data_IF_836877900279
#
_entry.id   IF_836877900279
#
_cell.length_a   1.000
_cell.length_b   1.000
_cell.length_c   1.000
_cell.angle_alpha   90.00
_cell.angle_beta   90.00
_cell.angle_gamma   90.00
#
_symmetry.space_group_name_H-M   'P 1'
#
loop_
_entity.id
_entity.type
_entity.pdbx_description
1 polymer ?
#
# COMPACT_ATOMS: atom_id res chain seq x y z
N UNK A 1 9.55 8.82 -5.35
CA UNK A 1 8.13 8.98 -5.50
C UNK A 1 7.83 7.87 -6.52
N UNK A 2 6.45 7.74 -6.34
CA UNK A 2 5.48 6.59 -6.77
C UNK A 2 4.95 7.27 -7.80
N UNK A 3 4.55 6.49 -8.77
CA UNK A 3 3.82 7.01 -10.07
C UNK A 3 2.16 6.77 -9.61
N UNK A 4 1.16 8.01 -9.91
CA UNK A 4 -0.06 7.53 -9.65
C UNK A 4 -0.81 7.87 -10.53
N UNK A 5 -1.78 7.14 -10.99
CA UNK A 5 -2.38 7.32 -12.00
C UNK A 5 -2.86 8.40 -13.11
N UNK A 6 -3.68 9.53 -12.04
CA UNK A 6 -3.97 10.77 -12.53
C UNK A 6 -2.71 11.66 -12.30
N UNK A 7 -2.49 12.58 -13.11
CA UNK A 7 -1.39 13.56 -13.27
C UNK A 7 -0.14 13.46 -13.56
N UNK A 8 0.19 12.02 -14.35
CA UNK A 8 1.58 11.80 -15.03
C UNK A 8 2.00 12.47 -15.90
N UNK A 9 3.29 12.70 -16.14
CA UNK A 9 3.64 13.46 -17.52
C UNK A 9 4.92 12.84 -17.98
N UNK A 10 5.45 12.41 -19.26
CA UNK A 10 6.40 11.72 -19.37
C UNK A 10 6.27 12.17 -20.88
N UNK A 11 7.89 11.94 -21.37
CA UNK A 11 8.27 12.15 -22.61
C UNK A 11 7.40 11.10 -23.45
N UNK A 12 7.09 11.22 -24.50
CA UNK A 12 6.40 10.81 -25.29
C UNK A 12 7.41 9.42 -25.77
N UNK A 13 8.23 9.07 -26.28
CA UNK A 13 9.24 8.15 -26.76
C UNK A 13 9.56 7.28 -25.98
N UNK A 14 10.32 7.97 -24.74
CA UNK A 14 10.32 7.01 -23.37
C UNK A 14 9.39 5.95 -23.21
N UNK A 15 7.95 6.84 -22.82
CA UNK A 15 7.04 6.19 -22.41
C UNK A 15 6.19 5.24 -23.33
N UNK A 16 5.85 5.37 -24.66
CA UNK A 16 5.71 4.87 -25.69
C UNK A 16 6.65 3.14 -25.63
N UNK A 17 8.12 3.48 -25.63
CA UNK A 17 9.08 2.25 -25.27
C UNK A 17 8.96 1.01 -23.83
N UNK A 18 8.74 1.99 -23.05
CA UNK A 18 8.37 1.78 -21.48
C UNK A 18 7.08 0.44 -21.40
N UNK A 19 6.08 0.98 -21.91
CA UNK A 19 4.69 0.54 -22.22
C UNK A 19 4.36 -0.49 -23.52
N UNK A 20 5.44 -0.44 -24.68
CA UNK A 20 5.57 -1.91 -25.00
C UNK A 20 5.95 -3.24 -24.20
N UNK A 21 6.29 -3.10 -23.03
CA UNK A 21 6.98 -4.00 -22.36
C UNK A 21 5.85 -4.02 -20.70
N UNK A 22 5.08 -3.64 -20.90
CA UNK A 22 4.07 -3.76 -19.73
C UNK A 22 2.49 -4.38 -20.25
N UNK A 23 2.62 -5.53 -19.63
CA UNK A 23 1.67 -6.62 -19.47
C UNK A 23 0.66 -6.78 -18.69
N UNK A 24 0.62 -5.71 -17.89
CA UNK A 24 -0.62 -5.61 -17.12
C UNK A 24 -1.82 -5.68 -17.19
N UNK A 25 -2.57 -6.66 -16.68
CA UNK A 25 -4.10 -6.07 -16.76
C UNK A 25 -4.88 -5.31 -15.94
N UNK A 26 -3.97 -4.72 -14.70
CA UNK A 26 -4.64 -4.09 -13.45
C UNK A 26 -2.93 -3.27 -13.25
N UNK A 27 -3.15 -2.23 -12.52
CA UNK A 27 -1.89 -1.77 -11.49
C UNK A 27 -0.90 -1.37 -12.75
N UNK A 28 -0.58 -1.30 -13.97
CA UNK A 28 0.28 -0.89 -15.19
C UNK A 28 1.24 0.07 -14.43
N UNK A 29 0.80 1.31 -13.85
CA UNK A 29 1.54 2.52 -12.73
C UNK A 29 2.47 1.91 -12.44
N UNK A 30 2.51 0.91 -11.26
CA UNK A 30 3.37 -0.04 -10.65
C UNK A 30 4.16 -0.70 -11.26
N UNK A 31 3.94 -1.60 -12.63
CA UNK A 31 4.70 -1.95 -13.38
C UNK A 31 5.71 -1.36 -14.16
N UNK A 32 5.03 0.27 -14.79
CA UNK A 32 5.75 1.35 -15.26
C UNK A 32 6.94 1.99 -14.09
N UNK A 33 6.46 1.91 -12.81
CA UNK A 33 7.40 2.38 -11.81
C UNK A 33 8.53 1.53 -11.95
N UNK A 34 8.21 0.70 -11.78
CA UNK A 34 9.53 -0.84 -11.45
C UNK A 34 9.85 -0.97 -12.50
N UNK A 35 9.83 -0.29 -13.81
CA UNK A 35 10.32 -0.50 -15.33
C UNK A 35 11.74 0.92 -15.08
N UNK A 36 10.73 1.72 -14.94
CA UNK A 36 11.41 3.32 -14.17
C UNK A 36 12.94 2.70 -13.47
N UNK A 37 12.40 2.36 -12.56
CA UNK A 37 13.49 1.91 -10.95
C UNK A 37 14.23 1.00 -11.85
N UNK A 38 14.15 0.11 -12.52
CA UNK A 38 14.60 -0.87 -12.80
C UNK A 38 16.25 -0.20 -14.28
N UNK A 39 15.86 0.63 -15.10
CA UNK A 39 16.00 1.12 -15.74
C UNK A 39 17.01 2.77 -14.72
N UNK A 40 16.92 2.94 -13.74
CA UNK A 40 17.46 4.28 -12.73
C UNK A 40 16.96 5.08 -13.53
N UNK A 41 15.75 5.48 -13.90
CA UNK A 41 15.34 6.45 -14.76
C UNK A 41 14.37 7.31 -13.37
N UNK A 42 14.89 8.41 -12.99
CA UNK A 42 14.58 9.02 -12.07
C UNK A 42 12.66 9.71 -12.15
N UNK A 43 11.85 9.58 -10.87
CA UNK A 43 10.89 10.11 -11.25
C UNK A 43 10.40 11.27 -10.35
N UNK A 44 10.19 12.21 -10.76
CA UNK A 44 10.16 13.79 -9.90
C UNK A 44 8.65 13.69 -9.61
N UNK A 45 8.39 14.39 -8.57
CA UNK A 45 7.60 14.66 -8.20
C UNK A 45 6.96 16.68 -7.90
N UNK A 46 6.34 16.99 -8.51
CA UNK A 46 5.87 18.65 -8.99
C UNK A 46 5.41 18.66 -7.94
N UNK A 47 5.41 20.04 -6.69
CA UNK A 47 4.57 20.30 -6.00
C UNK A 47 3.52 21.09 -6.20
N UNK A 48 3.78 21.80 -7.09
CA UNK A 48 3.31 23.05 -7.39
C UNK A 48 1.59 22.61 -8.51
N UNK A 49 2.14 21.42 -8.92
CA UNK A 49 1.09 20.47 -9.61
C UNK A 49 0.10 20.17 -9.26
N UNK A 50 -0.92 20.59 -9.14
CA UNK A 50 -2.00 20.32 -8.39
C UNK A 50 -3.23 19.43 -9.55
N UNK A 51 -3.26 18.28 -9.16
CA UNK A 51 -4.21 17.18 -10.15
C UNK A 51 -5.52 17.11 -9.20
N UNK A 52 -6.62 17.40 -9.78
CA UNK A 52 -8.17 16.79 -9.04
C UNK A 52 -8.43 15.55 -9.45
N UNK A 53 -8.76 14.67 -8.50
CA UNK A 53 -9.10 13.57 -9.16
C UNK A 53 -9.73 13.07 -8.52
N UNK A 54 -11.40 12.59 -8.37
CA UNK A 54 -12.68 12.05 -7.88
C UNK A 54 -12.37 10.73 -7.28
N UNK A 55 -13.02 11.01 -5.99
CA UNK A 55 -12.58 9.59 -5.29
C UNK A 55 -13.74 8.72 -5.32
N UNK A 56 -13.75 7.79 -5.38
CA UNK A 56 -15.16 6.21 -5.40
C UNK A 56 -15.79 6.52 -4.44
N UNK A 57 -16.81 6.96 -4.49
CA UNK A 57 -17.89 6.72 -3.32
C UNK A 57 -18.80 5.95 -2.96
N UNK A 58 -18.94 4.80 -3.33
CA UNK A 58 -19.47 3.92 -3.21
C UNK A 58 -18.41 2.50 -3.04
N UNK A 59 -19.16 1.92 -1.47
CA UNK A 59 -18.57 0.91 -0.71
C UNK A 59 -18.16 -0.30 -1.41
N UNK A 60 -18.74 -0.50 -2.26
CA UNK A 60 -18.68 -2.06 -3.15
C UNK A 60 -17.39 -1.83 -4.28
N UNK A 61 -17.22 -0.33 -4.77
CA UNK A 61 -16.45 0.08 -5.74
C UNK A 61 -15.00 0.15 -4.49
N UNK A 62 -15.22 0.68 -4.11
CA UNK A 62 -13.73 0.55 -2.75
C UNK A 62 -13.52 -0.60 -2.55
N UNK A 63 -14.30 -1.48 -2.40
CA UNK A 63 -13.32 -2.58 -1.30
C UNK A 63 -13.15 -3.60 -3.30
N UNK A 64 -13.63 -3.68 -4.20
CA UNK A 64 -13.33 -3.91 -5.26
C UNK A 64 -11.73 -3.45 -5.74
N UNK A 65 -11.63 -2.11 -5.78
CA UNK A 65 -10.59 -1.21 -5.76
C UNK A 65 -9.23 -1.41 -4.45
N UNK A 66 -9.62 -1.62 -3.47
CA UNK A 66 -8.35 -2.40 -2.90
C UNK A 66 -8.16 -3.89 -2.86
N UNK A 67 -9.13 -4.79 -2.97
CA UNK A 67 -8.92 -5.83 -3.67
C UNK A 67 -7.52 -6.61 -4.57
N UNK A 68 -8.20 -5.29 -5.58
CA UNK A 68 -7.13 -5.28 -6.78
C UNK A 68 -5.52 -4.89 -6.49
N UNK A 69 -5.59 -3.73 -5.49
CA UNK A 69 -4.14 -2.87 -5.12
C UNK A 69 -3.91 -3.94 -4.22
N UNK A 70 -4.40 -4.92 -3.23
CA UNK A 70 -3.69 -6.00 -3.02
C UNK A 70 -2.97 -7.16 -3.27
N UNK A 71 -3.61 -7.61 -4.40
CA UNK A 71 -3.76 -8.57 -5.69
C UNK A 71 -2.52 -8.36 -6.13
N UNK A 72 -2.64 -6.94 -6.54
CA UNK A 72 -1.27 -6.06 -8.23
C UNK A 72 0.16 -6.49 -6.82
N UNK A 73 0.16 -6.03 -5.52
CA UNK A 73 1.37 -5.93 -4.60
C UNK A 73 1.90 -7.49 -4.40
N UNK A 74 1.07 -8.61 -4.22
CA UNK A 74 1.66 -9.80 -4.02
C UNK A 74 1.97 -10.11 -5.40
N UNK A 75 1.18 -9.91 -6.36
CA UNK A 75 2.02 -10.31 -8.18
C UNK A 75 3.08 -9.64 -8.77
N UNK A 76 3.34 -8.63 -8.05
CA UNK A 76 4.54 -7.79 -8.49
C UNK A 76 5.62 -8.26 -7.70
N UNK A 77 5.26 -8.08 -6.27
CA UNK A 77 6.51 -8.88 -5.53
C UNK A 77 6.82 -10.15 -5.92
N UNK A 78 6.29 -11.49 -6.12
CA UNK A 78 6.75 -12.13 -6.52
C UNK A 78 7.05 -12.23 -8.08
N UNK A 79 6.81 -11.03 -9.05
CA UNK A 79 7.34 -11.45 -10.08
C UNK A 79 8.54 -10.29 -10.35
N UNK A 80 9.35 -9.56 -9.67
CA UNK A 80 10.43 -8.52 -9.48
C UNK A 80 11.12 -9.26 -8.30
N UNK A 81 10.97 -10.05 -7.52
CA UNK A 81 11.64 -9.35 -6.18
C UNK A 81 13.33 -10.26 -6.91
N UNK A 82 13.17 -11.81 -6.99
CA UNK A 82 14.32 -12.12 -7.46
C UNK A 82 14.80 -11.31 -8.92
N UNK A 83 14.58 -10.86 -9.49
CA UNK A 83 14.82 -9.73 -10.04
C UNK A 83 15.87 -8.81 -9.60
N UNK A 84 15.28 -7.73 -8.50
CA UNK A 84 15.86 -6.96 -7.92
C UNK A 84 16.73 -7.31 -7.15
N UNK A 85 17.00 -8.51 -6.67
CA UNK A 85 18.29 -8.97 -5.57
C UNK A 85 19.45 -9.36 -6.95
N UNK A 86 19.13 -9.84 -7.83
CA UNK A 86 20.24 -9.81 -8.85
C UNK A 86 20.62 -8.20 -9.60
N UNK A 87 19.57 -7.28 -9.62
CA UNK A 87 19.73 -6.03 -9.86
C UNK A 87 20.61 -5.24 -8.74
N UNK A 88 20.51 -5.71 -7.18
CA UNK A 88 20.95 -5.16 -6.20
C UNK A 88 22.61 -6.15 -6.47
N UNK A 89 22.57 -7.22 -6.44
CA UNK A 89 24.18 -7.45 -6.25
C UNK A 89 24.85 -7.49 -7.23
N UNK A 90 24.03 -7.77 -8.40
CA UNK A 90 25.43 -7.19 -9.72
C UNK A 90 25.61 -5.89 -10.00
N UNK A 91 24.88 -4.84 -9.80
CA UNK A 91 24.72 -3.65 -10.29
C UNK A 91 24.30 -2.36 -9.31
N UNK A 92 24.05 -3.10 -7.98
CA UNK A 92 24.12 -2.11 -7.35
C UNK A 92 22.88 -0.81 -7.49
N UNK A 93 22.07 -1.77 -7.89
CA UNK A 93 20.42 -0.91 -8.14
C UNK A 93 19.69 -0.67 -6.85
N UNK A 94 20.26 -0.12 -5.95
CA UNK A 94 18.99 0.02 -4.52
C UNK A 94 17.77 0.62 -5.03
N UNK A 95 17.97 1.83 -5.53
CA UNK A 95 16.28 2.05 -5.94
C UNK A 95 15.30 1.26 -6.28
N UNK A 96 15.69 0.49 -7.66
CA UNK A 96 14.50 -0.76 -7.95
C UNK A 96 14.65 -2.01 -6.69
N UNK A 97 15.75 -2.38 -6.04
CA UNK A 97 15.27 -3.13 -5.06
C UNK A 97 14.67 -2.43 -3.81
N UNK A 98 14.60 -0.84 -3.12
CA UNK A 98 13.91 -0.84 -2.40
C UNK A 98 12.67 -0.85 -3.19
N UNK A 99 12.01 -0.25 -4.37
CA UNK A 99 10.65 -0.05 -4.43
C UNK A 99 9.68 -1.42 -4.62
N UNK A 100 10.69 -2.69 -4.77
CA UNK A 100 10.07 -4.12 -5.24
C UNK A 100 9.83 -4.68 -3.04
N UNK A 101 10.83 -4.05 -2.83
CA UNK A 101 11.01 -4.12 -1.35
C UNK A 101 9.33 -4.02 -0.85
N UNK A 102 9.79 -2.38 -1.19
CA UNK A 102 8.11 -1.48 -0.33
C UNK A 102 6.57 -2.58 -0.67
N UNK A 103 6.80 -3.66 -1.38
CA UNK A 103 5.50 -4.91 -1.94
C UNK A 103 5.55 -5.38 -0.77
N UNK A 104 6.50 -5.55 -0.18
CA UNK A 104 6.36 -6.47 1.35
C UNK A 104 5.53 -5.93 2.30
N UNK A 105 5.66 -4.60 2.38
CA UNK A 105 4.89 -3.90 3.67
C UNK A 105 3.18 -4.02 3.52
N UNK A 106 2.96 -4.40 4.30
CA UNK A 106 1.09 -4.73 4.07
C UNK A 106 0.78 -2.79 4.18
N UNK A 107 -0.42 -2.92 3.49
CA UNK A 107 -0.95 -1.83 3.38
C UNK A 107 -1.39 -0.90 5.43
N UNK A 108 -1.26 0.67 5.78
CA UNK A 108 -0.64 0.42 6.60
C UNK A 108 -2.02 0.28 7.87
N UNK A 109 -3.63 -0.09 7.48
CA UNK A 109 -4.35 -0.34 8.24
C UNK A 109 -4.08 -1.45 8.78
N UNK A 110 -4.14 -2.83 8.48
CA UNK A 110 -3.27 -3.69 8.12
C UNK A 110 -2.28 -4.42 9.08
N UNK A 111 -1.35 -2.77 9.11
CA UNK A 111 -0.05 -2.78 10.25
C UNK A 111 0.00 -2.16 11.57
N UNK A 112 -1.26 -1.36 11.34
CA UNK A 112 -1.78 -0.44 12.97
C UNK A 112 -2.65 -2.00 13.56
N UNK A 113 -3.48 -2.84 12.59
CA UNK A 113 -4.12 -3.74 13.01
C UNK A 113 -3.86 -4.83 13.73
N UNK A 114 -2.86 -5.02 13.51
CA UNK A 114 -2.44 -6.56 13.38
C UNK A 114 -1.35 -6.28 14.60
N UNK A 115 -0.25 -5.19 14.74
CA UNK A 115 0.32 -4.49 15.94
C UNK A 115 -0.47 -4.36 17.27
N UNK A 116 -1.73 -3.92 17.36
CA UNK A 116 -2.81 -3.76 18.40
C UNK A 116 -2.97 -4.70 18.49
N UNK A 117 -3.69 -6.18 17.59
CA UNK A 117 -4.20 -7.48 17.79
C UNK A 117 -3.11 -7.77 18.42
N UNK A 118 -1.78 -8.41 17.85
CA UNK A 118 -0.58 -9.14 18.91
C UNK A 118 -0.48 -8.03 20.08
N UNK A 119 -0.15 -6.83 20.36
CA UNK A 119 0.11 -6.30 21.32
C UNK A 119 -1.33 -6.98 22.76
N UNK A 120 -2.78 -6.83 21.88
CA UNK A 120 -3.91 -7.40 22.96
C UNK A 120 -3.94 -8.82 23.39
N UNK A 121 -3.58 -9.39 22.07
CA UNK A 121 -3.49 -10.71 22.51
C UNK A 121 -1.94 -11.32 23.51
N UNK A 122 -1.00 -10.53 23.39
CA UNK A 122 -0.20 -10.75 24.02
C UNK A 122 -0.03 -10.60 25.80
N UNK A 123 -1.21 -9.07 26.00
CA UNK A 123 -1.59 -8.77 27.42
C UNK A 123 -2.56 -10.25 28.12
N UNK A 124 -3.55 -10.34 27.29
CA UNK A 124 -4.42 -11.21 27.30
C UNK A 124 -3.69 -12.46 27.92
N UNK A 125 -3.15 -13.35 26.90
CA UNK A 125 -2.34 -14.75 27.76
C UNK A 125 -1.77 -14.42 28.76
N UNK A 126 -0.80 -13.16 28.83
CA UNK A 126 -0.33 -13.20 30.48
C UNK A 126 -0.74 -13.26 31.41
N UNK A 127 -2.58 -12.75 31.34
CA UNK A 127 -3.56 -12.95 32.39
C UNK A 127 -3.95 -14.21 32.65
N UNK A 128 -3.77 -15.06 31.20
CA UNK A 128 -4.78 -16.73 31.16
C UNK A 128 -3.42 -17.57 31.56
N UNK A 129 -2.11 -17.21 31.32
CA UNK A 129 -0.90 -18.34 31.25
C UNK A 129 0.42 -17.42 32.04
N UNK A 130 0.44 -17.67 32.97
CA UNK A 130 1.54 -17.10 33.83
C UNK A 130 2.85 -17.76 33.32
N UNK A 131 3.04 -18.14 31.95
CA UNK A 131 4.66 -18.45 31.45
C UNK A 131 5.09 -17.98 30.66
N UNK A 132 4.15 -16.77 30.13
CA UNK A 132 4.59 -15.70 28.81
C UNK A 132 5.02 -15.08 29.43
N UNK A 133 6.88 -14.75 29.16
CA UNK A 133 7.83 -13.76 29.61
C UNK A 133 7.08 -12.45 29.22
N UNK A 134 7.05 -11.51 30.49
CA UNK A 134 6.67 -9.95 30.69
C UNK A 134 7.22 -9.59 29.25
N UNK A 135 8.76 -9.59 28.54
CA UNK A 135 9.55 -9.40 27.82
C UNK A 135 8.51 -9.42 26.76
N UNK A 136 7.81 -10.29 26.30
CA UNK A 136 7.16 -10.20 24.88
C UNK A 136 6.18 -9.30 24.97
N UNK A 137 5.64 -9.26 26.12
CA UNK A 137 4.85 -8.01 26.10
C UNK A 137 4.95 -6.56 25.72
N UNK A 138 6.21 -6.54 26.65
CA UNK A 138 6.86 -5.12 26.33
C UNK A 138 7.12 -4.96 25.00
N UNK A 139 7.78 -5.51 24.48
CA UNK A 139 8.15 -5.65 23.00
C UNK A 139 7.22 -5.35 22.31
N UNK A 140 5.83 -6.46 22.42
CA UNK A 140 4.87 -5.88 21.50
C UNK A 140 3.92 -4.27 21.49
N UNK A 141 3.83 -4.08 22.84
CA UNK A 141 3.53 -2.64 23.40
C UNK A 141 4.37 -1.70 22.69
N UNK A 142 5.71 -1.57 23.29
CA UNK A 142 6.50 -0.91 22.37
C UNK A 142 6.80 -0.79 20.94
N UNK A 143 6.15 -1.80 20.18
CA UNK A 143 6.02 -2.04 18.58
C UNK A 143 4.62 -0.86 18.47
N UNK A 144 3.77 -1.03 19.21
CA UNK A 144 2.58 -0.33 19.00
C UNK A 144 2.75 0.86 19.10
N UNK A 145 3.14 1.21 20.15
CA UNK A 145 3.64 2.74 20.52
C UNK A 145 4.11 3.25 19.02
N UNK A 146 5.29 2.69 18.78
CA UNK A 146 6.38 3.14 18.01
C UNK A 146 5.44 3.72 16.44
N UNK A 147 4.87 2.27 16.55
CA UNK A 147 3.78 2.20 14.96
C UNK A 147 2.84 3.63 15.31
N UNK A 148 2.28 4.09 16.12
CA UNK A 148 1.21 4.73 16.25
C UNK A 148 1.89 6.25 16.26
N UNK A 149 2.64 6.15 17.18
CA UNK A 149 3.89 7.42 16.60
C UNK A 149 4.27 7.80 15.27
N UNK A 150 4.90 7.06 14.73
CA UNK A 150 5.06 7.01 13.76
C UNK A 150 3.75 7.37 12.49
N UNK A 151 3.22 7.01 12.42
CA UNK A 151 1.26 7.05 11.90
C UNK A 151 1.07 9.13 12.01
N UNK A 152 1.69 9.42 13.71
CA UNK A 152 0.97 10.83 13.95
C UNK A 152 1.76 11.66 13.28
N UNK A 153 3.24 11.58 13.39
CA UNK A 153 4.50 12.45 13.07
C UNK A 153 3.89 12.28 11.30
N UNK A 154 3.59 11.00 11.14
CA UNK A 154 3.35 11.32 8.99
C UNK A 154 2.54 11.61 8.57
N UNK A 155 0.93 12.36 9.42
CA UNK A 155 0.20 13.24 9.06
C UNK A 155 0.16 14.19 8.76
N UNK A 156 0.00 14.90 7.81
CA UNK A 156 0.02 16.48 7.99
C UNK A 156 -0.86 17.16 9.06
N UNK A 157 -0.42 18.45 9.37
CA UNK A 157 -0.84 19.31 10.30
C UNK A 157 -2.84 19.39 10.27
N UNK A 158 -2.90 19.74 9.38
CA UNK A 158 -4.22 20.04 8.27
C UNK A 158 -5.23 18.81 8.66
N UNK A 159 -4.84 17.62 9.20
CA UNK A 159 -5.55 16.46 9.81
C UNK A 159 -5.31 16.27 11.31
N UNK A 160 -5.23 16.80 12.04
CA UNK A 160 -5.45 17.48 13.29
C UNK A 160 -6.46 17.86 13.48
N UNK A 161 -8.03 17.45 13.18
CA UNK A 161 -9.29 17.81 13.07
C UNK A 161 -9.99 17.10 13.61
N UNK A 162 -11.16 17.00 14.79
CA UNK A 162 -12.33 16.26 15.71
C UNK A 162 -12.97 15.55 14.47
N UNK A 163 -12.86 15.65 13.26
CA UNK A 163 -13.29 14.76 12.29
C UNK A 163 -12.33 13.88 12.05
N UNK A 164 -11.09 13.95 12.06
CA UNK A 164 -10.10 13.00 12.17
C UNK A 164 -10.00 11.92 13.26
N UNK A 165 -10.54 12.49 14.45
CA UNK A 165 -10.18 11.83 15.37
C UNK A 165 -11.34 11.04 15.56
N UNK A 166 -12.73 11.48 15.06
CA UNK A 166 -13.93 10.35 15.18
C UNK A 166 -13.44 9.28 13.93
N UNK A 167 -12.97 9.51 13.18
CA UNK A 167 -12.84 8.35 11.92
C UNK A 167 -11.25 7.44 12.32
N UNK A 168 -11.25 7.80 13.57
CA UNK A 168 -10.15 6.41 14.24
C UNK A 168 -10.80 5.36 14.90
N UNK A 169 -12.53 6.07 15.29
CA UNK A 169 -13.02 5.08 15.57
C UNK A 169 -13.35 3.89 14.45
N UNK A 170 -13.72 4.37 13.26
CA UNK A 170 -13.59 3.36 12.05
C UNK A 170 -12.84 2.23 12.16
N UNK A 171 -11.27 2.38 12.37
CA UNK A 171 -10.26 1.62 11.92
C UNK A 171 -10.33 0.56 12.03
N UNK A 172 -10.84 -0.33 13.54
CA UNK A 172 -11.15 -1.68 13.58
C UNK A 172 -11.71 -2.37 12.55
N UNK A 173 -13.21 -1.45 12.32
CA UNK A 173 -14.01 -2.00 10.94
C UNK A 173 -13.34 -2.25 9.51
N UNK A 174 -12.54 -1.01 9.10
CA UNK A 174 -11.78 -0.79 8.23
C UNK A 174 -10.60 -2.15 8.18
N UNK A 175 -10.48 -2.64 9.24
CA UNK A 175 -8.96 -3.55 9.19
C UNK A 175 -9.88 -5.24 9.12
N UNK A 176 -11.15 -5.23 9.67
CA UNK A 176 -11.57 -6.77 10.04
C UNK A 176 -11.92 -6.66 7.96
N UNK A 177 -12.68 -5.55 7.74
CA UNK A 177 -12.73 -5.39 5.82
C UNK A 177 -11.58 -6.04 5.45
N UNK A 178 -10.51 -5.12 5.24
CA UNK A 178 -9.69 -5.09 5.02
C UNK A 178 -8.49 -6.75 4.82
N UNK A 179 -8.65 -7.33 6.14
CA UNK A 179 -7.92 -8.60 6.83
C UNK A 179 -9.09 -10.00 5.66
N UNK A 180 -10.55 -9.66 5.83
CA UNK A 180 -11.12 -10.50 4.77
C UNK A 180 -11.01 -10.16 3.30
N UNK A 181 -10.51 -9.39 3.03
CA UNK A 181 -10.10 -9.11 1.48
C UNK A 181 -8.70 -9.87 1.03
N UNK A 182 -7.91 -9.92 2.24
CA UNK A 182 -6.56 -10.81 1.80
C UNK A 182 -7.49 -12.28 0.81
N UNK A 183 -8.74 -12.95 1.82
CA UNK A 183 -8.88 -14.22 1.95
C UNK A 183 -9.54 -14.42 0.11
N UNK A 184 -9.88 -13.34 -0.41
CA UNK A 184 -10.79 -13.42 -1.69
C UNK A 184 -9.50 -12.58 -2.70
N UNK A 185 -8.10 -12.44 -2.29
CA UNK A 185 -7.05 -12.06 -3.67
C UNK A 185 -7.31 -12.81 -4.90
N UNK A 186 -7.72 -13.90 -4.87
CA UNK A 186 -7.51 -14.58 -5.79
C UNK A 186 -8.35 -14.27 -7.33
N UNK A 187 -8.06 -14.09 -8.06
CA UNK A 187 -8.41 -13.93 -9.52
C UNK A 187 -8.96 -12.37 -9.53
N UNK A 188 -8.01 -11.65 -8.61
CA UNK A 188 -9.07 -9.82 -8.46
C UNK A 188 -7.65 -9.45 -9.94
N UNK A 189 -7.11 -9.84 -10.46
CA UNK A 189 -6.38 -9.27 -11.49
C UNK A 189 -6.40 -10.09 -13.08
N UNK A 190 -7.15 -10.79 -13.30
CA UNK A 190 -7.82 -11.48 -14.11
C UNK A 190 -8.79 -10.97 -15.31
N UNK A 191 -9.66 -10.11 -14.77
CA UNK A 191 -10.10 -9.18 -15.58
C UNK A 191 -10.37 -7.74 -15.25
N UNK A 192 -10.34 -6.86 -16.16
CA UNK A 192 -10.56 -5.39 -16.11
C UNK A 192 -11.75 -5.16 -15.13
N UNK A 193 -11.92 -5.18 -13.84
CA UNK A 193 -12.94 -4.36 -14.18
C UNK A 193 -13.36 -3.13 -13.66
N UNK A 194 -14.12 -2.67 -14.47
CA UNK A 194 -14.61 -1.14 -14.43
C UNK A 194 -15.03 -0.53 -13.38
N UNK A 195 -15.04 0.21 -12.71
CA UNK A 195 -15.02 0.79 -11.56
C UNK A 195 -16.12 2.05 -12.08
N UNK A 196 -17.57 2.12 -12.07
CA UNK A 196 -18.26 3.18 -12.35
C UNK A 196 -17.79 4.86 -11.70
N UNK A 197 -17.16 5.40 -12.44
CA UNK A 197 -17.49 6.83 -11.70
C UNK A 197 -18.71 7.80 -11.54
N UNK A 198 -19.23 8.00 -10.70
CA UNK A 198 -20.02 8.93 -10.58
C UNK A 198 -20.92 9.68 -11.51
N UNK A 199 -21.98 9.09 -12.38
CA UNK A 199 -22.68 10.17 -13.40
C UNK A 199 -23.02 11.47 -12.49
N UNK A 200 -22.53 12.37 -13.00
CA UNK A 200 -22.84 13.32 -12.67
C UNK A 200 -24.50 13.65 -13.23
N UNK A 201 -25.38 13.60 -11.81
CA UNK A 201 -26.97 13.76 -12.35
C UNK A 201 -26.98 15.21 -12.67
N UNK A 202 -26.86 15.75 -13.94
CA UNK A 202 -26.86 17.14 -14.38
C UNK A 202 -29.03 17.32 -13.96
#
# INVERSE_FOLDING_TARGET
SGLIVSGMGFDFHLFKSMMKKVNAIGGFDKELEFKFAEKRIAIEYLQDAVVLDEKIQKSSDFSNQRRRWLSTQFVYLKKYFTTSCKELIFKGNITFFDKVLQMIIPPRILLLGSTGLFALTSVLLTFSFSTLTNVSVYLWLLNLLITVVAFVLALPRSFYTINTLKALFSLPSAFIRMSLLLFKLKDANKKFIHTSHGAIKN
#
